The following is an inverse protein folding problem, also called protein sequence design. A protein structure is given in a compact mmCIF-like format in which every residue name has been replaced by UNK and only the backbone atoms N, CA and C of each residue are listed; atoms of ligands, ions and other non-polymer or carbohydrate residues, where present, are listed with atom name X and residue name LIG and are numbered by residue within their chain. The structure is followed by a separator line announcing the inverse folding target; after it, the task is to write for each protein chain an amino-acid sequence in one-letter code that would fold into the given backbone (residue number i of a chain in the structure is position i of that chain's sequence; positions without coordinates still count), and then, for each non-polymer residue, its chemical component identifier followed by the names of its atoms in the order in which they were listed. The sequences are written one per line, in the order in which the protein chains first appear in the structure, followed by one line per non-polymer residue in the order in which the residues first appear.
data_IF_348512759373
#
_entry.id   IF_348512759373
#
_cell.length_a   1.000
_cell.length_b   1.000
_cell.length_c   1.000
_cell.angle_alpha   90.00
_cell.angle_beta   90.00
_cell.angle_gamma   90.00
#
_symmetry.space_group_name_H-M   'P 1'
#
loop_
_entity.id
_entity.type
_entity.pdbx_description
1 polymer ?
#
# COMPACT_ATOMS: atom_id res chain seq x y z
N UNK A 1 -15.13 -3.84 -14.24
CA UNK A 1 -14.24 -3.26 -13.42
C UNK A 1 -13.97 -3.49 -12.44
N UNK A 2 -12.83 -3.38 -11.86
CA UNK A 2 -11.72 -4.25 -10.52
C UNK A 2 -12.05 -3.47 -9.74
N UNK A 3 -12.12 -3.78 -8.73
CA UNK A 3 -12.81 -3.01 -7.00
C UNK A 3 -11.43 -2.15 -6.79
N UNK A 4 -10.35 -3.32 -6.47
CA UNK A 4 -8.79 -2.97 -5.88
C UNK A 4 -7.91 -3.23 -6.57
N UNK A 5 -6.60 -2.41 -7.24
CA UNK A 5 -5.61 -2.27 -7.73
C UNK A 5 -4.34 -2.57 -6.48
N UNK A 6 -3.34 -3.31 -6.05
CA UNK A 6 -2.91 -3.54 -4.70
C UNK A 6 -1.15 -3.07 -5.27
N UNK A 7 -0.90 -2.78 -5.28
CA UNK A 7 1.04 -2.14 -5.94
C UNK A 7 2.06 -2.22 -4.63
N UNK A 8 2.67 -3.61 -4.98
CA UNK A 8 3.32 -3.99 -3.90
C UNK A 8 4.46 -3.07 -3.58
N UNK A 9 5.46 -2.74 -2.42
CA UNK A 9 6.68 -2.55 -2.25
C UNK A 9 7.81 -2.79 -3.31
N UNK A 10 8.43 -2.10 -3.15
CA UNK A 10 10.20 -2.67 -3.90
C UNK A 10 10.66 -3.66 -3.64
N UNK A 11 10.75 -4.69 -4.13
CA UNK A 11 11.38 -6.22 -3.75
C UNK A 11 13.06 -6.11 -3.19
N UNK A 12 13.72 -5.13 -4.01
CA UNK A 12 14.80 -5.02 -3.27
C UNK A 12 14.96 -3.87 -2.01
N UNK A 13 13.94 -3.72 -1.15
CA UNK A 13 13.54 -3.11 0.10
C UNK A 13 13.75 -3.81 0.86
N UNK A 14 14.24 -4.27 2.54
CA UNK A 14 13.92 -5.60 3.39
C UNK A 14 14.53 -6.42 2.80
N UNK A 15 13.90 -7.45 3.65
CA UNK A 15 13.71 -9.02 3.50
C UNK A 15 12.84 -9.41 2.63
N UNK A 16 12.77 -10.83 2.15
CA UNK A 16 11.72 -11.28 1.66
C UNK A 16 10.23 -11.46 2.48
N UNK A 17 10.93 -12.34 3.74
CA UNK A 17 10.44 -12.74 4.86
C UNK A 17 8.97 -11.34 5.31
N UNK A 18 9.79 -10.39 5.29
CA UNK A 18 9.00 -8.91 5.77
C UNK A 18 7.86 -8.81 4.64
N UNK A 19 8.76 -8.85 2.70
CA UNK A 19 7.06 -8.22 2.21
C UNK A 19 6.19 -9.85 2.06
N UNK A 20 6.67 -10.80 2.36
CA UNK A 20 5.37 -12.07 2.15
C UNK A 20 4.87 -11.38 3.86
N UNK A 21 4.74 -11.36 4.53
CA UNK A 21 4.40 -10.47 6.21
C UNK A 21 3.54 -9.64 5.72
N UNK A 22 3.48 -8.28 4.75
CA UNK A 22 3.26 -7.50 4.42
C UNK A 22 2.10 -7.66 3.10
N UNK A 23 2.51 -8.28 2.60
CA UNK A 23 1.41 -8.67 1.15
C UNK A 23 0.67 -9.96 1.98
N UNK A 24 0.98 -10.66 2.76
CA UNK A 24 -0.13 -11.54 3.57
C UNK A 24 -1.22 -10.72 4.27
N UNK A 25 -0.55 -9.95 4.92
CA UNK A 25 -1.30 -8.52 5.39
C UNK A 25 -2.34 -8.27 4.47
N UNK A 26 -1.66 -7.64 3.51
CA UNK A 26 -3.32 -6.77 2.01
C UNK A 26 -3.83 -7.92 1.93
N UNK A 27 -3.04 -8.97 1.43
CA UNK A 27 -4.41 -9.91 0.78
C UNK A 27 -5.55 -10.50 1.36
N UNK A 28 -5.13 -10.23 3.45
CA UNK A 28 -6.39 -10.59 3.83
C UNK A 28 -7.40 -9.42 4.11
N UNK A 29 -6.80 -8.05 3.87
CA UNK A 29 -7.85 -7.07 3.70
C UNK A 29 -8.53 -7.13 2.71
N UNK A 30 -7.94 -7.39 1.05
CA UNK A 30 -8.69 -7.48 0.20
C UNK A 30 -9.37 -8.78 -0.76
N UNK A 31 -8.80 -9.81 0.34
CA UNK A 31 -9.52 -11.15 -0.44
C UNK A 31 -10.88 -11.34 -0.78
N UNK A 32 -12.21 -10.42 -0.27
CA UNK A 32 -13.29 -10.51 -0.65
C UNK A 32 -13.73 -9.55 -1.71
N UNK A 33 -12.67 -8.75 -2.30
CA UNK A 33 -12.91 -7.90 -3.36
C UNK A 33 -12.32 -8.58 -4.95
N UNK A 34 -12.84 -8.13 -5.74
CA UNK A 34 -12.15 -8.50 -7.10
C UNK A 34 -11.18 -7.48 -7.34
N UNK A 35 -9.97 -8.33 -7.12
CA UNK A 35 -8.53 -7.26 -7.35
C UNK A 35 -7.20 -7.49 -8.22
N UNK A 36 -6.58 -7.11 -8.31
CA UNK A 36 -5.42 -7.34 -9.29
C UNK A 36 -3.83 -6.45 -8.36
N UNK A 37 -3.15 -7.57 -8.31
CA UNK A 37 -1.82 -7.10 -8.07
C UNK A 37 -0.92 -6.72 -8.72
N UNK A 38 0.10 -5.96 -8.98
CA UNK A 38 1.16 -5.34 -9.54
C UNK A 38 2.40 -5.18 -8.60
N UNK A 39 3.57 -5.21 -9.03
CA UNK A 39 5.01 -5.52 -8.75
C UNK A 39 5.59 -4.15 -8.67
N UNK A 40 6.11 -3.55 -7.76
CA UNK A 40 6.93 -2.50 -8.29
C UNK A 40 8.84 -2.19 -8.40
N UNK A 41 8.36 -3.78 -9.66
CA UNK A 41 10.34 -3.75 -9.64
C UNK A 41 11.50 -2.44 -9.93
N UNK A 42 10.55 -1.35 -10.94
CA UNK A 42 11.03 -0.68 -11.01
C UNK A 42 10.65 0.97 -10.11
N UNK A 43 11.71 1.27 -10.26
CA UNK A 43 11.67 2.91 -9.61
C UNK A 43 10.55 3.85 -10.34
N UNK A 44 10.14 3.69 -11.27
CA UNK A 44 9.26 4.06 -12.32
C UNK A 44 8.07 3.48 -12.61
N UNK A 45 6.83 3.43 -13.07
CA UNK A 45 5.84 2.85 -13.78
C UNK A 45 5.77 3.32 -15.13
N UNK A 46 6.75 4.23 -15.45
CA UNK A 46 6.46 4.68 -16.79
C UNK A 46 6.12 3.74 -17.70
N UNK A 47 6.19 2.35 -17.87
CA UNK A 47 5.99 1.62 -18.90
C UNK A 47 4.86 0.48 -18.17
N UNK A 48 4.24 0.79 -17.21
CA UNK A 48 3.58 -0.49 -16.70
C UNK A 48 2.12 -0.01 -16.73
N UNK A 49 1.01 -0.30 -17.26
CA UNK A 49 -0.10 -0.05 -17.46
C UNK A 49 -0.82 -0.64 -16.08
N UNK A 50 -1.58 0.63 -15.70
CA UNK A 50 -1.94 0.08 -14.05
C UNK A 50 -3.80 0.29 -14.57
N UNK A 51 -3.78 -0.87 -14.54
CA UNK A 51 -5.55 -1.27 -14.45
C UNK A 51 -6.86 -0.25 -13.69
N UNK A 52 -7.55 0.42 -14.26
CA UNK A 52 -8.67 0.66 -13.97
C UNK A 52 -9.13 -0.10 -12.45
N UNK A 53 -9.28 0.93 -11.09
CA UNK A 53 -9.88 -0.26 -10.36
C UNK A 53 -10.51 1.50 -9.13
N UNK A 54 -11.59 0.93 -8.95
CA UNK A 54 -12.28 1.54 -7.28
C UNK A 54 -11.57 2.56 -6.00
N UNK A 55 -10.60 1.36 -5.98
CA UNK A 55 -9.58 1.64 -4.97
C UNK A 55 -8.33 0.86 -5.21
N UNK A 56 -7.10 2.17 -4.77
CA UNK A 56 -5.56 1.73 -5.25
C UNK A 56 -5.18 1.83 -4.05
N UNK A 57 -4.44 0.42 -3.51
CA UNK A 57 -3.26 0.54 -2.19
C UNK A 57 -1.80 0.35 -2.69
N UNK A 58 -1.21 1.18 -2.24
CA UNK A 58 0.45 1.16 -2.55
C UNK A 58 0.91 1.16 -1.30
N UNK A 59 1.70 0.20 -1.12
CA UNK A 59 2.87 -0.27 0.50
C UNK A 59 4.44 -0.02 0.01
N UNK A 60 4.98 1.22 0.91
CA UNK A 60 6.13 2.09 0.81
C UNK A 60 6.40 2.82 -0.83
N UNK A 61 7.21 2.36 -1.97
CA UNK A 61 7.85 2.46 -2.80
C UNK A 61 6.15 2.60 -4.24
N UNK A 62 5.59 1.47 -3.94
CA UNK A 62 4.49 1.70 -4.32
C UNK A 62 3.21 2.42 -3.95
N UNK A 63 3.22 2.87 -2.90
CA UNK A 63 2.55 4.20 -2.76
C UNK A 63 2.98 5.44 -3.85
N UNK A 64 4.07 5.31 -4.09
CA UNK A 64 4.23 6.79 -5.21
C UNK A 64 3.64 6.77 -6.59
N UNK A 65 3.27 5.72 -6.88
CA UNK A 65 2.20 5.89 -7.94
C UNK A 65 0.71 6.03 -7.89
N UNK A 66 0.56 6.42 -6.75
CA UNK A 66 -1.15 7.10 -6.51
C UNK A 66 -1.59 8.41 -6.65
N UNK A 67 -0.37 9.14 -6.55
CA UNK A 67 -0.31 10.45 -7.13
C UNK A 67 -0.86 10.74 -8.26
N UNK A 68 -0.12 9.54 -9.39
CA UNK A 68 -0.11 9.54 -10.97
C UNK A 68 -2.02 9.05 -11.58
N UNK A 69 -2.56 8.81 -10.33
CA UNK A 69 -3.42 7.88 -10.87
C UNK A 69 -5.30 9.11 -11.03
N UNK A 70 -5.98 9.04 -11.61
CA UNK A 70 -7.15 9.76 -11.77
C UNK A 70 -7.78 10.33 -10.03
N UNK A 71 -8.15 11.36 -9.59
CA UNK A 71 -8.70 12.10 -8.46
C UNK A 71 -10.21 11.48 -7.89
N UNK A 72 -10.46 10.69 -8.99
CA UNK A 72 -12.22 10.24 -8.46
C UNK A 72 -11.94 8.76 -7.98
N UNK A 73 -10.95 8.36 -7.41
CA UNK A 73 -11.06 6.52 -6.89
C UNK A 73 -10.01 6.92 -5.32
N UNK A 74 -10.28 5.96 -4.56
CA UNK A 74 -9.94 5.90 -3.00
C UNK A 74 -8.34 5.55 -3.14
N UNK A 75 -7.43 6.42 -2.70
CA UNK A 75 -5.77 6.11 -2.64
C UNK A 75 -5.68 6.05 -1.69
N UNK A 76 -4.93 4.46 -0.93
CA UNK A 76 -4.44 4.26 0.21
C UNK A 76 -2.71 3.94 0.19
N UNK A 77 -2.22 4.51 1.06
CA UNK A 77 -0.88 4.25 0.90
C UNK A 77 -0.39 3.77 2.46
N UNK A 78 0.08 2.87 2.60
CA UNK A 78 0.76 1.74 3.75
C UNK A 78 2.01 2.03 3.97
N UNK A 79 2.88 2.97 4.50
CA UNK A 79 4.16 3.20 5.06
C UNK A 79 4.84 3.98 3.99
N UNK A 80 3.94 4.56 3.69
CA UNK A 80 4.43 5.23 2.05
C UNK A 80 4.44 6.73 1.80
N UNK A 81 4.06 7.33 0.88
CA UNK A 81 3.37 8.80 0.73
C UNK A 81 2.09 9.50 1.53
N UNK A 82 2.43 10.09 1.95
CA UNK A 82 1.01 11.88 2.11
C UNK A 82 0.94 12.40 0.82
N UNK A 83 -0.89 12.89 0.55
CA UNK A 83 -0.93 13.21 -0.55
C UNK A 83 -2.38 13.99 -0.27
N UNK A 84 -2.95 14.85 -1.16
CA UNK A 84 -4.03 15.07 -1.66
C UNK A 84 -4.77 14.18 -2.09
N UNK A 85 -5.86 13.85 -1.32
CA UNK A 85 -6.46 12.57 -1.49
C UNK A 85 -6.22 10.61 -1.28
N UNK A 86 -4.97 11.20 -0.46
CA UNK A 86 -4.06 9.76 0.19
C UNK A 86 -4.86 9.52 1.39
N UNK A 87 -5.34 8.41 2.05
CA UNK A 87 -5.24 7.81 2.59
C UNK A 87 -3.87 6.87 3.55
N UNK A 88 -3.07 7.68 4.52
CA UNK A 88 -1.95 7.21 4.42
C UNK A 88 -2.21 6.71 6.19
N UNK A 89 -1.98 5.36 5.65
CA UNK A 89 -1.60 4.27 7.55
C UNK A 89 -0.13 4.10 7.77
N UNK A 90 0.12 4.88 8.41
CA UNK A 90 1.88 4.43 9.06
C UNK A 90 2.35 4.01 10.39
N UNK A 91 2.77 2.93 10.78
CA UNK A 91 3.25 2.41 11.87
C UNK A 91 4.03 3.52 12.71
N UNK A 92 3.41 3.85 13.57
CA UNK A 92 4.32 5.07 14.51
C UNK A 92 5.41 4.63 14.96
N UNK A 93 6.04 4.17 15.33
CA UNK A 93 7.59 3.10 15.35
C UNK A 93 8.11 3.21 13.45
N UNK A 94 7.42 3.30 12.86
CA UNK A 94 8.21 3.78 11.15
C UNK A 94 8.95 5.01 11.34
N UNK A 95 10.25 4.89 11.41
CA UNK A 95 11.09 6.26 11.03
C UNK A 95 12.27 6.22 9.91
N UNK A 96 11.44 4.96 8.84
CA UNK A 96 12.44 5.04 7.61
C UNK A 96 12.92 6.51 6.54
N UNK A 97 11.60 6.93 6.31
CA UNK A 97 11.45 8.19 5.70
C UNK A 97 12.32 9.56 6.26
N UNK A 98 12.49 9.03 7.36
CA UNK A 98 13.19 10.10 8.42
C UNK A 98 14.68 9.91 8.74
N UNK A 99 15.00 8.60 7.50
CA UNK A 99 16.21 7.96 7.88
C UNK A 99 17.02 6.78 8.89
N UNK A 100 15.69 7.02 10.11
CA UNK A 100 15.85 5.65 10.79
C UNK A 100 15.88 4.39 10.63
N UNK A 101 17.46 3.78 10.08
CA UNK A 101 17.90 2.08 9.82
C UNK A 101 17.53 0.93 11.04
N UNK A 102 17.04 1.68 12.54
CA UNK A 102 16.84 0.33 12.92
C UNK A 102 15.88 -0.44 12.97
N UNK A 103 16.67 -1.48 13.61
CA UNK A 103 15.89 -2.85 13.11
C UNK A 103 14.43 -2.57 13.56
N UNK A 104 13.98 -1.94 14.79
CA UNK A 104 13.02 -1.13 15.06
C UNK A 104 11.53 -0.49 14.19
N UNK A 105 12.64 0.28 13.40
CA UNK A 105 12.12 1.27 12.59
C UNK A 105 11.65 0.71 11.14
N UNK A 106 12.88 -0.59 11.02
CA UNK A 106 12.54 -1.64 9.71
C UNK A 106 12.11 -2.60 10.19
N UNK A 107 11.43 -2.95 11.14
CA UNK A 107 10.22 -4.01 11.11
C UNK A 107 8.93 -3.05 11.91
N UNK A 108 8.88 -2.09 11.75
CA UNK A 108 7.92 -1.35 12.13
C UNK A 108 7.05 -1.42 10.48
N UNK A 109 8.40 -0.54 9.60
CA UNK A 109 7.60 -0.44 8.15
C UNK A 109 7.07 -1.87 7.49
N UNK A 110 7.34 -2.80 7.85
CA UNK A 110 6.95 -4.28 7.03
C UNK A 110 4.93 -4.28 8.16
N UNK A 111 4.58 -3.89 8.87
CA UNK A 111 3.59 -4.03 9.81
C UNK A 111 2.63 -3.10 9.92
N UNK A 112 1.25 -3.20 9.50
CA UNK A 112 0.09 -2.81 9.69
C UNK A 112 -0.45 -3.29 10.80
N UNK A 113 -0.54 -2.08 11.82
CA UNK A 113 -1.08 -2.45 12.92
C UNK A 113 -2.91 -2.80 12.87
N UNK A 114 -3.34 -3.33 14.13
CA UNK A 114 -4.69 -3.85 13.92
C UNK A 114 -5.49 -2.80 13.63
N UNK A 115 -5.29 -1.50 14.48
CA UNK A 115 -5.99 -0.61 14.08
C UNK A 115 -6.09 0.12 12.86
N UNK A 116 -5.25 -0.19 12.01
CA UNK A 116 -5.11 0.36 10.98
C UNK A 116 -5.55 -0.54 9.96
N UNK A 117 -6.00 -1.63 10.10
CA UNK A 117 -6.57 -2.80 9.19
C UNK A 117 -7.76 -3.13 9.41
N UNK A 118 -8.59 -2.46 10.81
CA UNK A 118 -10.25 -2.24 10.69
C UNK A 118 -10.22 -1.16 10.19
N UNK A 119 -9.22 0.28 10.57
CA UNK A 119 -9.89 1.34 9.58
C UNK A 119 -9.64 0.94 7.95
N UNK A 120 -8.93 0.38 7.12
CA UNK A 120 -8.39 0.06 5.84
C UNK A 120 -10.01 -0.68 5.48
N UNK A 121 -10.65 -1.75 6.31
CA UNK A 121 -11.56 -2.29 6.09
C UNK A 121 -12.70 -1.58 6.40
N UNK A 122 -13.00 -0.44 7.30
CA UNK A 122 -13.93 0.17 7.35
C UNK A 122 -14.65 1.38 5.98
N UNK A 123 -13.43 1.69 5.55
CA UNK A 123 -12.86 2.65 4.45
C UNK A 123 -13.56 2.27 3.21
N UNK A 124 -12.56 0.64 2.88
CA UNK A 124 -13.00 -0.27 1.90
C UNK A 124 -14.13 -0.54 1.71
N UNK A 125 -15.16 -0.97 2.75
CA UNK A 125 -16.62 -1.25 2.74
C UNK A 125 -17.39 0.02 2.03
N UNK A 126 -16.99 1.31 2.76
CA UNK A 126 -18.06 2.55 2.83
C UNK A 126 -17.99 2.49 1.01
N UNK A 127 -16.63 2.64 0.80
CA UNK A 127 -15.83 3.10 -0.94
C UNK A 127 -16.71 2.29 -1.80
N UNK A 128 -16.78 1.04 -1.51
CA UNK A 128 -17.09 -0.35 -2.16
C UNK A 128 -18.48 -0.53 -2.76
N UNK A 129 -18.96 -0.56 -1.68
CA UNK A 129 -20.51 -0.79 -1.76
C UNK A 129 -21.12 0.11 -2.14
#
# INVERSE_FOLDING_TARGET
MLDIVYIKGNPASGTLSQHEQMNASVYELIKEYKYEIIDSEAKNLSNKIIPKAKVYIGFSRGSRYLNKLDSNCLKISIGGISGSKVHLFKNIDDHILIGDISASSLKAHFIISNMDKLSIKTILKEYIS
#
